data_IF_492324135055
#
_entry.id   IF_492324135055
#
_cell.length_a   1.000
_cell.length_b   1.000
_cell.length_c   1.000
_cell.angle_alpha   90.00
_cell.angle_beta   90.00
_cell.angle_gamma   90.00
#
_symmetry.space_group_name_H-M   'P 1'
#
loop_
_entity.id
_entity.type
_entity.pdbx_description
1 polymer ?
#
# COMPACT_ATOMS: atom_id res chain seq x y z
N UNK A 1 -7.96 -5.57 21.52
CA UNK A 1 -8.50 -6.58 21.91
C UNK A 1 -8.79 -7.56 21.20
N UNK A 2 -8.88 -7.29 20.03
CA UNK A 2 -9.26 -8.63 19.15
C UNK A 2 -7.94 -9.73 19.05
N UNK A 3 -6.71 -8.54 19.04
CA UNK A 3 -5.39 -8.75 18.44
C UNK A 3 -4.34 -9.36 19.79
N UNK A 4 -5.48 -9.27 21.33
CA UNK A 4 -4.59 -9.78 22.07
C UNK A 4 -4.93 -11.09 22.60
N UNK A 5 -6.52 -11.52 22.09
CA UNK A 5 -6.61 -12.51 22.56
C UNK A 5 -5.97 -13.79 21.45
N UNK A 6 -5.96 -13.22 20.59
CA UNK A 6 -5.43 -13.99 19.32
C UNK A 6 -4.16 -14.18 19.28
N UNK A 7 -3.20 -13.85 20.59
CA UNK A 7 -1.62 -13.92 20.61
C UNK A 7 -1.32 -14.90 21.39
N UNK A 8 -2.91 -14.83 22.74
CA UNK A 8 -2.16 -15.99 23.69
C UNK A 8 -2.51 -17.49 23.24
N UNK A 9 -3.48 -17.82 21.97
CA UNK A 9 -3.71 -19.07 21.84
C UNK A 9 -2.27 -19.74 20.85
N UNK A 10 -1.31 -18.60 20.28
CA UNK A 10 -0.15 -19.40 19.44
C UNK A 10 0.35 -18.20 18.39
N UNK A 11 1.64 -17.72 19.53
CA UNK A 11 2.09 -16.44 18.90
C UNK A 11 2.71 -16.43 17.64
N UNK A 12 3.28 -17.67 17.63
CA UNK A 12 4.18 -17.65 16.51
C UNK A 12 3.01 -18.05 15.31
N UNK A 13 2.48 -18.47 14.67
CA UNK A 13 1.49 -18.77 14.03
C UNK A 13 0.66 -17.31 13.85
N UNK A 14 0.40 -16.42 15.00
CA UNK A 14 -0.54 -14.91 14.64
C UNK A 14 0.65 -14.01 13.90
N UNK A 15 1.87 -14.07 14.03
CA UNK A 15 2.79 -13.20 12.74
C UNK A 15 3.17 -13.64 11.58
N UNK A 16 2.77 -14.69 11.02
CA UNK A 16 2.74 -15.45 9.52
C UNK A 16 1.46 -14.89 9.00
N UNK A 17 0.21 -13.61 9.56
CA UNK A 17 -0.64 -13.80 8.94
C UNK A 17 -0.19 -12.46 8.84
N UNK A 18 -0.33 -11.92 7.76
CA UNK A 18 -0.33 -10.21 7.00
C UNK A 18 -0.94 -9.26 7.53
N UNK A 19 -2.01 -9.66 7.50
CA UNK A 19 -3.07 -8.54 8.23
C UNK A 19 -3.40 -8.32 10.12
N UNK A 20 -2.86 -9.26 9.98
CA UNK A 20 -2.66 -9.45 12.07
C UNK A 20 -1.51 -8.68 12.07
N UNK A 21 0.02 -8.63 11.33
CA UNK A 21 0.85 -7.97 11.06
C UNK A 21 0.78 -6.64 10.90
N UNK A 22 -0.12 -6.30 9.98
CA UNK A 22 -0.48 -4.58 9.58
C UNK A 22 -1.44 -4.42 11.04
N UNK A 23 -2.50 -5.41 11.52
CA UNK A 23 -3.18 -4.64 12.64
C UNK A 23 -1.68 -3.92 13.88
N UNK A 24 -1.28 -4.66 14.32
CA UNK A 24 -0.20 -4.87 14.94
C UNK A 24 0.58 -3.71 14.96
N UNK A 25 0.57 -3.19 13.81
CA UNK A 25 1.28 -2.14 13.74
C UNK A 25 0.83 -0.81 13.59
N UNK A 26 -0.70 -0.69 12.94
CA UNK A 26 -1.57 0.29 13.09
C UNK A 26 -1.98 0.90 14.99
N UNK A 27 -1.86 -0.48 15.92
CA UNK A 27 -1.97 -0.06 16.94
C UNK A 27 -0.70 0.15 17.44
N UNK A 28 0.84 -0.01 17.35
CA UNK A 28 2.10 0.84 17.53
C UNK A 28 2.09 1.94 16.97
N UNK A 29 1.60 2.04 15.58
CA UNK A 29 1.95 3.78 14.98
C UNK A 29 0.44 4.41 15.93
N UNK A 30 -0.74 4.05 16.59
CA UNK A 30 -1.34 4.56 17.11
C UNK A 30 -1.06 5.33 18.95
N UNK A 31 -0.15 4.20 19.58
CA UNK A 31 0.26 4.10 20.63
C UNK A 31 1.72 5.64 20.65
N UNK A 32 2.27 5.34 19.51
CA UNK A 32 3.44 6.43 19.29
C UNK A 32 2.73 7.51 19.04
N UNK A 33 1.97 8.09 18.33
CA UNK A 33 1.35 9.00 18.02
C UNK A 33 0.86 9.96 19.31
N UNK A 34 0.21 8.69 20.33
CA UNK A 34 -0.20 9.50 21.69
C UNK A 34 0.78 9.89 22.31
N UNK A 35 1.76 9.24 22.40
CA UNK A 35 3.00 9.52 23.46
C UNK A 35 3.48 10.64 22.70
N UNK A 36 3.74 11.35 21.31
CA UNK A 36 4.47 11.94 20.82
C UNK A 36 3.65 13.17 20.98
N UNK A 37 2.07 13.05 20.91
CA UNK A 37 1.03 13.70 21.60
C UNK A 37 1.17 14.39 23.03
N UNK A 38 1.24 13.45 23.80
CA UNK A 38 1.37 13.85 25.23
C UNK A 38 2.46 14.43 26.09
N UNK A 39 3.69 14.11 25.19
CA UNK A 39 4.98 15.10 24.79
C UNK A 39 4.45 16.44 24.37
N UNK A 40 3.97 16.97 24.63
CA UNK A 40 3.35 18.25 23.97
C UNK A 40 4.45 20.04 24.71
N UNK A 41 5.81 19.87 25.06
CA UNK A 41 6.22 20.40 25.31
C UNK A 41 7.30 20.95 24.40
N UNK A 42 7.33 20.46 23.26
CA UNK A 42 7.69 20.83 22.12
C UNK A 42 6.90 20.77 20.58
N UNK A 43 6.83 22.00 20.52
CA UNK A 43 6.30 22.44 18.90
C UNK A 43 6.79 21.19 17.74
N UNK A 44 8.15 21.15 17.93
CA UNK A 44 8.22 19.86 16.80
C UNK A 44 7.95 18.26 17.34
N UNK A 45 7.55 18.39 17.97
CA UNK A 45 7.20 16.83 18.57
C UNK A 45 5.59 16.57 18.34
N UNK A 46 4.79 18.05 18.65
CA UNK A 46 3.27 18.34 18.25
C UNK A 46 3.19 18.03 16.71
N UNK A 47 4.17 18.46 15.94
CA UNK A 47 3.54 18.37 14.52
C UNK A 47 3.90 16.70 14.05
N UNK A 48 4.92 16.09 14.59
CA UNK A 48 5.25 14.46 14.07
C UNK A 48 4.53 14.03 14.74
N UNK A 49 3.59 14.01 15.96
CA UNK A 49 2.58 13.66 16.49
C UNK A 49 1.52 13.38 15.32
N UNK A 50 0.77 14.32 14.83
CA UNK A 50 0.13 15.12 13.84
C UNK A 50 0.47 14.04 12.37
N UNK A 51 1.74 14.47 12.17
CA UNK A 51 1.88 13.60 11.10
C UNK A 51 2.13 11.80 11.25
N UNK A 52 2.26 11.45 12.63
CA UNK A 52 2.22 10.17 12.72
C UNK A 52 0.67 9.82 12.49
N UNK A 53 -0.55 10.24 13.00
CA UNK A 53 -1.66 10.01 13.40
C UNK A 53 -2.56 9.75 11.19
N UNK A 54 -1.90 11.08 10.73
CA UNK A 54 -2.22 10.88 9.76
C UNK A 54 -1.95 9.80 8.96
N UNK A 55 -0.83 9.17 8.83
CA UNK A 55 0.07 7.62 8.63
C UNK A 55 -1.20 6.54 8.94
N UNK A 56 -0.96 6.79 10.39
CA UNK A 56 -1.84 5.62 11.15
C UNK A 56 -3.68 5.31 10.18
N UNK A 57 -3.74 6.79 9.76
CA UNK A 57 -5.27 6.89 9.33
C UNK A 57 -5.23 5.97 8.17
N UNK A 58 -4.28 6.39 7.17
CA UNK A 58 -3.72 5.23 6.04
C UNK A 58 -4.05 3.84 6.47
N UNK A 59 -3.33 3.08 7.61
CA UNK A 59 -3.38 1.84 8.47
C UNK A 59 -5.08 1.21 8.23
N UNK A 60 -5.39 2.43 9.02
CA UNK A 60 -7.17 1.63 9.38
C UNK A 60 -7.67 2.11 8.02
N UNK A 61 -7.15 2.29 6.97
CA UNK A 61 -8.48 2.75 6.05
C UNK A 61 -8.22 1.24 5.31
N UNK A 62 -7.09 0.96 5.29
CA UNK A 62 -7.21 -0.31 4.79
C UNK A 62 -7.32 -1.46 5.10
N UNK A 63 -7.21 -1.66 6.55
CA UNK A 63 -7.92 -2.38 7.54
C UNK A 63 -9.57 -2.71 7.08
N UNK A 64 -10.47 -1.66 6.39
CA UNK A 64 -11.71 -1.95 6.26
C UNK A 64 -11.82 -2.82 4.83
N UNK A 65 -10.30 -2.68 3.57
CA UNK A 65 -10.69 -3.36 2.64
C UNK A 65 -10.59 -4.77 2.88
N UNK A 66 -9.74 -5.04 4.38
CA UNK A 66 -10.10 -6.38 4.82
C UNK A 66 -11.31 -6.89 5.17
N UNK A 67 -12.14 -5.85 5.98
CA UNK A 67 -13.83 -6.38 6.45
C UNK A 67 -14.38 -6.46 4.79
N UNK A 68 -13.86 -6.13 3.78
CA UNK A 68 -15.17 -6.11 2.62
C UNK A 68 -14.61 -6.97 1.79
N UNK A 69 -13.51 -7.87 2.26
CA UNK A 69 -13.04 -9.40 1.89
C UNK A 69 -14.37 -10.21 2.10
N UNK A 70 -15.18 -10.23 3.20
CA UNK A 70 -15.92 -10.65 3.68
C UNK A 70 -17.56 -10.61 2.91
N UNK A 71 -17.80 -9.89 2.07
CA UNK A 71 -18.39 -9.14 1.11
C UNK A 71 -18.46 -10.32 -0.35
N UNK A 72 -19.94 -10.33 -0.55
CA UNK A 72 -19.97 -11.56 -1.49
C UNK A 72 -19.55 -11.06 -2.70
N UNK A 73 -19.62 -9.44 -3.30
CA UNK A 73 -19.34 -8.98 -4.35
C UNK A 73 -17.62 -8.10 -4.13
N UNK A 74 -17.25 -8.14 -3.50
CA UNK A 74 -16.27 -6.84 -3.57
C UNK A 74 -15.22 -8.43 -2.68
N UNK A 75 -15.57 -9.67 -1.64
CA UNK A 75 -14.57 -10.63 -0.82
C UNK A 75 -13.62 -11.33 -2.72
N UNK A 76 -14.36 -11.72 -3.71
CA UNK A 76 -13.36 -12.62 -4.78
C UNK A 76 -12.85 -11.76 -5.37
N UNK A 77 -12.76 -10.29 -5.91
CA UNK A 77 -12.39 -9.41 -6.52
C UNK A 77 -10.86 -8.60 -5.20
N UNK A 78 -11.06 -8.98 -4.39
CA UNK A 78 -10.42 -8.41 -3.52
C UNK A 78 -9.07 -9.37 -3.32
N UNK A 79 -9.55 -10.90 -3.56
CA UNK A 79 -8.53 -11.78 -3.64
C UNK A 79 -8.29 -12.49 -4.61
N UNK A 80 -8.90 -11.77 -5.61
CA UNK A 80 -8.28 -11.89 -7.00
C UNK A 80 -6.83 -10.54 -6.99
N UNK A 81 -6.99 -9.43 -6.31
CA UNK A 81 -6.28 -8.09 -6.84
C UNK A 81 -5.05 -8.68 -5.39
N UNK A 82 -5.62 -9.54 -4.42
CA UNK A 82 -3.94 -9.99 -3.91
C UNK A 82 -3.06 -11.13 -4.81
N UNK A 83 -3.48 -11.86 -5.47
CA UNK A 83 -3.10 -12.57 -6.43
C UNK A 83 -2.19 -11.50 -7.68
N UNK A 84 -2.60 -11.15 -7.81
CA UNK A 84 -2.02 -10.09 -8.79
C UNK A 84 -0.78 -9.30 -7.96
N UNK A 85 -0.74 -9.00 -7.07
CA UNK A 85 0.61 -8.36 -6.15
C UNK A 85 2.01 -9.26 -6.38
N UNK A 86 1.93 -10.31 -7.00
CA UNK A 86 2.94 -11.26 -7.40
C UNK A 86 3.78 -10.71 -8.61
N UNK A 87 2.35 -10.38 -9.55
CA UNK A 87 2.81 -9.64 -10.42
C UNK A 87 3.16 -8.67 -10.81
N UNK A 88 2.41 -7.64 -10.15
CA UNK A 88 3.11 -6.72 -9.91
C UNK A 88 4.62 -6.35 -9.25
N UNK A 89 4.73 -7.54 -8.32
CA UNK A 89 6.11 -7.08 -8.06
C UNK A 89 6.99 -7.32 -9.02
N UNK A 90 7.02 -8.60 -9.91
CA UNK A 90 7.66 -8.86 -11.25
C UNK A 90 8.13 -7.51 -11.71
N UNK A 91 7.14 -6.84 -12.41
CA UNK A 91 6.73 -6.12 -13.11
C UNK A 91 7.76 -4.29 -12.31
N UNK A 92 7.76 -4.50 -11.50
CA UNK A 92 7.99 -3.45 -10.21
C UNK A 92 10.06 -3.72 -10.56
N UNK A 93 10.30 -4.93 -10.37
CA UNK A 93 11.48 -5.17 -10.38
C UNK A 93 12.01 -5.12 -11.83
N UNK A 94 11.43 -5.70 -12.95
CA UNK A 94 11.69 -4.95 -14.85
C UNK A 94 11.76 -3.76 -14.34
N UNK A 95 10.64 -2.43 -14.25
CA UNK A 95 10.68 -1.51 -14.30
C UNK A 95 11.61 -0.80 -13.46
N UNK A 96 12.22 -1.17 -12.41
CA UNK A 96 13.09 -0.78 -11.63
C UNK A 96 14.35 -0.50 -12.08
N UNK A 97 14.76 -1.83 -12.58
CA UNK A 97 15.73 -2.21 -13.30
C UNK A 97 16.45 -1.17 -14.56
N UNK A 98 14.94 -1.11 -15.46
CA UNK A 98 15.05 -0.27 -16.47
C UNK A 98 15.15 1.48 -16.31
N UNK A 99 14.04 2.02 -14.95
CA UNK A 99 14.45 2.96 -14.84
C UNK A 99 15.60 3.59 -13.98
N UNK A 100 16.29 2.64 -13.36
CA UNK A 100 17.91 2.76 -13.09
C UNK A 100 19.10 3.08 -14.32
N UNK A 101 18.80 2.07 -14.87
CA UNK A 101 19.62 2.27 -16.36
C UNK A 101 19.39 3.43 -17.27
N UNK A 102 18.26 4.07 -17.53
CA UNK A 102 17.62 5.31 -17.79
C UNK A 102 18.12 6.39 -17.17
N UNK A 103 17.79 6.35 -15.88
CA UNK A 103 17.82 7.62 -15.06
C UNK A 103 19.58 8.11 -14.40
N UNK A 104 20.70 6.62 -14.65
CA UNK A 104 21.98 6.99 -14.52
C UNK A 104 22.46 7.64 -15.78
N UNK A 105 22.10 6.61 -16.68
CA UNK A 105 22.61 7.32 -18.39
C UNK A 105 22.46 8.63 -18.53
N UNK A 106 20.96 9.13 -18.41
CA UNK A 106 20.64 10.59 -18.30
C UNK A 106 21.11 11.41 -17.74
N UNK A 107 21.17 11.26 -16.41
CA UNK A 107 21.91 12.37 -15.34
C UNK A 107 23.57 12.14 -15.81
N UNK A 108 24.11 11.22 -16.05
CA UNK A 108 25.42 11.21 -16.50
C UNK A 108 25.86 12.18 -18.10
N UNK A 109 24.97 11.99 -18.56
CA UNK A 109 25.16 12.99 -19.97
C UNK A 109 24.59 14.34 -19.65
N UNK A 110 23.64 14.44 -19.34
CA UNK A 110 23.25 16.02 -18.69
C UNK A 110 24.07 16.77 -18.23
N UNK A 111 24.00 16.18 -16.48
CA UNK A 111 24.96 16.93 -15.56
C UNK A 111 25.98 17.08 -15.11
N UNK A 112 27.01 17.10 -14.62
CA UNK A 112 28.51 17.63 -14.20
C UNK A 112 27.90 17.00 -12.36
N UNK A 113 29.10 16.63 -11.97
CA UNK A 113 29.26 15.67 -10.81
C UNK A 113 28.17 16.41 -9.25
N UNK A 114 27.35 16.29 -9.19
CA UNK A 114 25.97 16.50 -8.56
C UNK A 114 26.80 15.97 -6.96
N UNK A 115 27.35 16.93 -5.77
CA UNK A 115 27.36 16.26 -4.72
C UNK A 115 25.86 15.77 -3.75
N UNK A 116 24.74 16.59 -4.15
CA UNK A 116 23.70 16.25 -3.05
C UNK A 116 22.49 14.86 -3.78
N UNK A 117 23.09 14.01 -2.73
CA UNK A 117 22.56 12.60 -2.80
C UNK A 117 20.96 13.27 -3.03
N UNK A 118 20.13 13.46 -2.20
CA UNK A 118 18.43 14.11 -2.69
C UNK A 118 18.49 14.73 -3.99
N UNK A 119 19.05 15.65 -4.48
CA UNK A 119 19.18 15.96 -6.51
C UNK A 119 19.45 14.45 -7.33
N UNK A 120 19.99 13.84 -6.29
CA UNK A 120 20.61 12.76 -7.75
C UNK A 120 19.40 11.34 -7.77
N UNK A 121 18.67 11.06 -6.26
CA UNK A 121 17.91 10.38 -6.26
C UNK A 121 16.03 10.92 -7.35
N UNK A 122 16.12 12.16 -7.05
CA UNK A 122 15.20 12.87 -7.56
C UNK A 122 15.28 13.02 -9.26
N UNK A 123 16.34 13.25 -9.80
CA UNK A 123 16.61 12.81 -11.14
C UNK A 123 16.93 11.42 -11.36
N UNK A 124 17.27 10.88 -11.29
CA UNK A 124 17.97 9.35 -11.31
C UNK A 124 16.43 8.30 -11.27
N UNK A 125 16.09 8.51 -9.95
CA UNK A 125 15.00 7.99 -10.26
C UNK A 125 13.20 8.49 -10.26
N UNK A 126 13.13 9.48 -9.46
CA UNK A 126 11.77 10.68 -9.28
C UNK A 126 11.07 10.52 -10.74
N UNK A 127 11.96 11.46 -11.48
CA UNK A 127 11.40 12.15 -13.08
C UNK A 127 11.53 10.58 -14.07
N UNK A 128 12.08 10.01 -13.90
CA UNK A 128 11.84 8.70 -14.64
C UNK A 128 10.46 7.82 -14.21
N UNK A 129 10.68 7.81 -12.64
CA UNK A 129 9.39 7.05 -12.31
C UNK A 129 8.00 8.10 -13.52
N UNK A 130 7.89 9.55 -12.98
CA UNK A 130 7.01 10.09 -13.63
C UNK A 130 6.71 9.82 -15.00
N UNK A 131 7.68 10.02 -15.49
CA UNK A 131 7.45 9.63 -16.98
C UNK A 131 6.65 8.77 -17.34
N UNK A 132 6.96 7.14 -16.42
CA UNK A 132 6.03 6.49 -16.98
C UNK A 132 4.65 6.83 -17.29
N UNK A 133 3.40 8.08 -16.63
CA UNK A 133 2.21 8.41 -16.19
C UNK A 133 2.63 9.67 -17.17
N UNK A 134 3.41 10.12 -18.09
CA UNK A 134 3.23 10.45 -18.97
C UNK A 134 4.07 12.20 -18.91
N UNK A 135 4.68 12.25 -17.57
CA UNK A 135 5.84 13.75 -17.55
C UNK A 135 6.75 13.48 -18.53
N UNK A 136 6.82 13.86 -19.58
CA UNK A 136 8.35 14.09 -20.46
C UNK A 136 9.26 15.10 -20.18
N UNK A 137 10.58 15.03 -20.13
CA UNK A 137 11.31 16.24 -19.31
C UNK A 137 11.81 16.71 -19.91
N UNK A 138 11.55 17.96 -19.83
CA UNK A 138 11.50 19.20 -20.71
C UNK A 138 13.35 19.50 -20.83
N UNK A 139 13.67 18.88 -20.40
CA UNK A 139 15.62 19.42 -19.91
C UNK A 139 16.35 18.69 -21.23
N UNK A 140 15.76 17.68 -22.11
CA UNK A 140 16.28 16.94 -23.21
C UNK A 140 16.62 17.87 -24.46
N UNK A 141 15.93 18.24 -24.70
CA UNK A 141 15.68 19.65 -26.08
C UNK A 141 16.27 20.80 -25.78
N UNK A 142 17.68 21.44 -26.09
CA UNK A 142 18.47 22.46 -26.03
C UNK A 142 17.98 23.85 -26.54
N UNK A 143 16.65 23.47 -27.15
CA UNK A 143 15.70 24.08 -27.55
C UNK A 143 14.61 25.12 -26.51
N UNK A 144 14.21 24.08 -26.12
CA UNK A 144 12.91 24.15 -24.67
C UNK A 144 13.40 24.37 -23.26
N UNK A 145 14.91 24.52 -23.11
CA UNK A 145 15.45 24.13 -21.64
C UNK A 145 15.60 25.96 -21.55
N UNK A 146 14.54 25.88 -20.29
CA UNK A 146 15.04 27.02 -19.36
C UNK A 146 15.97 27.41 -18.20
N UNK A 147 16.44 28.14 -18.72
CA UNK A 147 17.95 28.58 -17.75
C UNK A 147 17.41 29.05 -16.62
N UNK A 148 16.32 29.81 -16.16
CA UNK A 148 15.83 30.52 -14.89
C UNK A 148 15.70 28.88 -14.05
N UNK A 149 14.92 28.13 -14.58
CA UNK A 149 14.81 26.62 -14.13
C UNK A 149 15.72 26.36 -12.95
N UNK A 150 17.31 26.59 -13.74
CA UNK A 150 18.41 25.98 -13.16
C UNK A 150 19.32 27.04 -12.41
N UNK A 151 20.10 26.44 -11.45
CA UNK A 151 21.26 27.35 -10.63
C UNK A 151 22.94 26.06 -10.77
N UNK A 152 23.76 27.03 -11.45
CA UNK A 152 25.32 26.37 -11.76
C UNK A 152 26.32 26.21 -10.37
N UNK A 153 25.58 27.04 -9.13
CA UNK A 153 26.46 27.11 -8.13
C UNK A 153 25.44 26.20 -7.01
N UNK A 154 24.40 25.23 -7.27
CA UNK A 154 23.68 24.67 -6.55
C UNK A 154 23.21 24.97 -5.46
N UNK A 155 21.67 25.75 -5.49
CA UNK A 155 21.04 26.58 -4.35
C UNK A 155 20.29 25.30 -3.97
N UNK A 156 19.57 25.31 -3.03
CA UNK A 156 18.92 24.23 -2.22
C UNK A 156 17.11 24.21 -3.13
N UNK A 157 17.10 25.42 -3.30
CA UNK A 157 15.60 25.53 -4.33
C UNK A 157 15.50 24.64 -5.51
N UNK A 158 17.15 24.59 -6.27
CA UNK A 158 16.93 24.49 -8.19
C UNK A 158 17.84 23.24 -8.04
N UNK A 159 17.84 22.68 -9.33
CA UNK A 159 18.48 21.41 -9.77
C UNK A 159 19.64 21.98 -10.17
N UNK A 160 20.75 20.97 -10.72
CA UNK A 160 21.61 21.94 -11.27
C UNK A 160 21.22 21.87 -13.03
N UNK A 161 21.51 22.64 -13.55
CA UNK A 161 22.00 23.39 -15.05
C UNK A 161 22.71 21.98 -15.48
N UNK A 162 22.01 21.78 -17.01
CA UNK A 162 22.80 20.97 -17.93
C UNK A 162 24.08 21.95 -18.13
N UNK A 163 25.47 20.77 -18.54
CA UNK A 163 26.86 21.27 -19.18
C UNK A 163 27.03 21.71 -20.24
N UNK A 164 26.87 23.56 -20.12
CA UNK A 164 27.17 24.13 -20.86
C UNK A 164 28.53 24.00 -21.90
N UNK A 165 28.61 24.69 -23.01
CA UNK A 165 29.74 25.07 -23.66
C UNK A 165 30.97 26.57 -23.42
N UNK A 166 31.26 27.18 -24.27
CA UNK A 166 31.90 28.05 -23.56
C UNK A 166 31.03 29.07 -24.53
N UNK A 167 29.83 28.67 -25.45
CA UNK A 167 29.01 29.88 -26.16
C UNK A 167 27.40 29.72 -25.39
N UNK A 168 27.94 29.15 -23.93
CA UNK A 168 26.25 28.75 -23.39
C UNK A 168 25.47 28.17 -23.74
N UNK A 169 25.68 27.68 -25.11
CA UNK A 169 24.50 26.24 -25.52
C UNK A 169 25.14 25.45 -24.76
N UNK A 170 24.02 24.16 -24.57
CA UNK A 170 24.03 22.93 -24.07
C UNK A 170 24.81 21.75 -24.67
N UNK A 171 26.08 21.35 -23.99
CA UNK A 171 27.07 20.51 -24.32
C UNK A 171 26.27 19.29 -25.20
N UNK A 172 25.43 18.43 -24.24
CA UNK A 172 24.71 17.32 -24.92
C UNK A 172 24.54 17.02 -26.21
N UNK A 173 25.02 15.93 -26.40
CA UNK A 173 23.91 15.34 -28.31
C UNK A 173 22.49 15.16 -28.09
N UNK A 174 21.96 16.34 -28.30
CA UNK A 174 20.41 16.07 -28.61
C UNK A 174 20.05 14.53 -29.15
N UNK A 175 21.10 14.58 -30.47
CA UNK A 175 20.76 12.86 -31.39
C UNK A 175 20.65 11.76 -30.59
N UNK A 176 21.81 11.98 -29.30
CA UNK A 176 21.54 10.42 -28.21
C UNK A 176 20.59 10.90 -27.36
N UNK A 177 20.18 11.90 -26.68
CA UNK A 177 19.36 12.25 -25.57
C UNK A 177 18.02 12.08 -26.08
N UNK A 178 17.48 12.64 -27.20
CA UNK A 178 16.02 12.45 -27.61
C UNK A 178 15.75 10.64 -28.06
N UNK A 179 16.42 10.04 -28.91
CA UNK A 179 16.29 9.11 -28.86
C UNK A 179 16.50 8.17 -28.01
N UNK A 180 17.20 8.20 -26.81
CA UNK A 180 17.22 7.93 -25.46
C UNK A 180 16.08 8.05 -24.34
N UNK A 181 15.26 8.84 -24.74
CA UNK A 181 13.94 9.10 -24.24
C UNK A 181 12.76 8.95 -24.86
N UNK A 182 12.88 8.54 -26.19
CA UNK A 182 11.80 8.01 -27.15
C UNK A 182 11.74 6.74 -26.49
N UNK A 183 13.10 5.57 -26.41
CA UNK A 183 13.47 4.07 -26.89
C UNK A 183 12.77 3.93 -25.10
N UNK A 184 13.28 4.93 -24.03
CA UNK A 184 12.71 4.37 -22.68
C UNK A 184 11.35 4.10 -22.21
N UNK A 185 10.60 5.64 -22.94
CA UNK A 185 9.34 5.88 -22.51
C UNK A 185 8.58 4.77 -23.95
N UNK A 186 9.10 4.49 -24.85
CA UNK A 186 8.15 3.21 -25.76
C UNK A 186 8.21 1.58 -24.57
N UNK A 187 9.68 1.85 -24.29
CA UNK A 187 9.68 0.56 -23.48
C UNK A 187 8.48 0.31 -22.37
N UNK A 188 8.36 1.36 -21.37
CA UNK A 188 8.01 1.68 -20.30
C UNK A 188 6.38 1.68 -20.54
N UNK A 189 6.32 2.47 -21.70
CA UNK A 189 4.37 2.51 -21.38
C UNK A 189 3.87 1.95 -22.20
N UNK A 190 4.30 1.30 -23.38
CA UNK A 190 4.07 0.30 -24.45
C UNK A 190 4.14 -0.95 -24.32
N UNK A 191 5.45 -1.24 -23.82
CA UNK A 191 6.40 -3.13 -23.94
C UNK A 191 5.86 -2.83 -22.50
N UNK A 192 6.06 -2.64 -21.34
CA UNK A 192 6.19 -3.53 -20.10
C UNK A 192 4.36 -3.23 -19.12
N UNK A 193 3.85 -1.54 -19.56
CA UNK A 193 2.54 -1.59 -18.96
C UNK A 193 1.85 -2.90 -19.65
N UNK A 194 2.08 -2.72 -21.13
CA UNK A 194 1.08 -3.59 -21.68
C UNK A 194 1.29 -5.43 -21.43
N UNK A 195 2.49 -4.86 -21.03
CA UNK A 195 2.59 -6.63 -20.23
C UNK A 195 2.17 -7.14 -19.20
N UNK A 196 2.05 -6.24 -18.24
CA UNK A 196 1.17 -6.31 -16.99
C UNK A 196 0.03 -6.33 -16.67
N UNK A 197 -0.86 -5.82 -17.94
CA UNK A 197 -1.97 -5.67 -18.49
C UNK A 197 -2.18 -7.23 -18.69
N UNK A 198 -1.58 -7.83 -19.62
CA UNK A 198 -1.61 -9.13 -19.96
C UNK A 198 -1.03 -10.61 -19.15
N UNK A 199 -0.63 -9.69 -18.09
CA UNK A 199 -0.53 -10.81 -16.80
C UNK A 199 -1.51 -10.69 -15.94
N UNK A 200 -1.99 -9.56 -15.80
CA UNK A 200 -3.06 -9.12 -14.63
C UNK A 200 -4.53 -10.39 -15.58
N UNK A 201 -4.81 -9.99 -16.84
CA UNK A 201 -5.84 -10.68 -17.85
C UNK A 201 -5.45 -12.34 -17.27
N UNK A 202 -4.66 -12.88 -17.10
CA UNK A 202 -3.93 -14.11 -17.29
C UNK A 202 -4.22 -14.58 -15.76
N UNK A 203 -4.05 -14.03 -15.08
CA UNK A 203 -3.77 -14.06 -13.58
C UNK A 203 -5.78 -13.96 -13.14
N UNK A 204 -6.28 -12.99 -13.81
CA UNK A 204 -8.19 -12.63 -13.49
C UNK A 204 -8.43 -13.67 -13.96
N UNK A 205 -8.02 -14.60 -15.21
CA UNK A 205 -8.96 -15.33 -16.10
C UNK A 205 -8.67 -16.81 -15.47
N UNK A 206 -7.26 -17.37 -14.81
CA UNK A 206 -7.11 -17.98 -14.25
C UNK A 206 -8.08 -18.49 -12.82
N UNK A 207 -8.22 -17.45 -12.18
CA UNK A 207 -8.55 -17.15 -10.65
C UNK A 207 -9.94 -17.55 -11.50
N UNK A 208 -10.39 -16.75 -12.21
CA UNK A 208 -12.08 -16.98 -12.35
C UNK A 208 -12.39 -18.26 -12.96
N UNK A 209 -12.17 -19.06 -13.54
CA UNK A 209 -11.82 -20.54 -13.88
C UNK A 209 -12.18 -21.47 -12.44
N UNK A 210 -11.86 -20.91 -11.47
CA UNK A 210 -12.19 -21.40 -9.72
C UNK A 210 -12.93 -20.66 -9.10
N UNK A 211 -13.74 -19.80 -9.59
CA UNK A 211 -14.79 -18.83 -8.66
C UNK A 211 -15.53 -19.02 -8.11
N UNK A 212 -16.18 -20.48 -8.76
CA UNK A 212 -17.69 -20.87 -8.55
C UNK A 212 -17.33 -21.60 -7.09
N UNK A 213 -16.24 -22.24 -7.28
CA UNK A 213 -16.81 -23.09 -5.67
C UNK A 213 -15.41 -22.52 -4.69
N UNK A 214 -15.20 -21.30 -5.50
CA UNK A 214 -14.34 -20.79 -4.05
C UNK A 214 -15.47 -19.90 -3.64
N UNK A 215 -16.39 -19.33 -4.14
CA UNK A 215 -17.47 -18.25 -4.14
C UNK A 215 -18.72 -19.24 -3.00
N UNK A 216 -18.95 -20.90 -3.42
CA UNK A 216 -19.59 -21.76 -2.50
C UNK A 216 -18.59 -21.78 -1.16
N UNK A 217 -17.49 -22.01 -1.18
CA UNK A 217 -16.72 -22.40 -0.22
C UNK A 217 -16.90 -21.08 1.26
N UNK A 218 -16.67 -19.70 0.47
CA UNK A 218 -16.20 -18.19 1.12
C UNK A 218 -17.92 -18.13 1.72
N UNK A 219 -18.64 -18.71 0.89
CA UNK A 219 -20.28 -18.17 1.08
C UNK A 219 -20.55 -19.05 3.14
N UNK A 220 -19.60 -20.45 3.00
CA UNK A 220 -19.72 -21.16 4.06
C UNK A 220 -19.13 -20.61 5.30
N UNK A 221 -18.10 -19.98 5.12
CA UNK A 221 -17.82 -19.26 6.44
C UNK A 221 -18.27 -17.77 6.71
N UNK A 222 -18.53 -17.20 5.55
CA UNK A 222 -19.49 -16.14 6.20
C UNK A 222 -20.66 -16.50 6.84
N UNK A 223 -21.51 -17.28 6.79
CA UNK A 223 -22.40 -18.04 7.46
C UNK A 223 -22.29 -18.40 8.80
N UNK A 224 -21.10 -18.94 8.94
CA UNK A 224 -20.74 -19.80 9.94
C UNK A 224 -20.12 -18.42 11.17
N UNK A 225 -19.60 -17.71 10.31
CA UNK A 225 -18.93 -16.50 11.05
C UNK A 225 -20.06 -15.74 11.80
N UNK A 226 -21.05 -15.11 10.69
CA UNK A 226 -22.43 -14.37 11.14
C UNK A 226 -23.35 -15.08 12.20
N UNK A 227 -23.22 -16.31 12.31
CA UNK A 227 -24.16 -16.96 13.00
C UNK A 227 -22.96 -17.46 13.99
N UNK A 228 -21.50 -16.84 14.01
CA UNK A 228 -21.33 -17.42 15.51
C UNK A 228 -20.98 -16.15 16.50
N UNK A 229 -21.10 -14.82 15.51
CA UNK A 229 -20.54 -13.54 16.31
C UNK A 229 -22.05 -13.19 17.06
N UNK A 230 -21.83 -12.51 18.22
CA UNK A 230 -23.01 -11.57 18.51
C UNK A 230 -23.74 -10.00 17.43
N UNK A 231 -25.07 -10.28 17.37
CA UNK A 231 -24.99 -9.56 16.19
C UNK A 231 -25.40 -7.89 17.13
N UNK A 232 -24.79 -7.67 17.48
CA UNK A 232 -24.29 -5.94 17.96
C UNK A 232 -23.51 -5.05 17.22
N UNK A 233 -23.88 -4.07 16.91
CA UNK A 233 -22.49 -3.03 15.89
C UNK A 233 -21.22 -2.63 16.65
N UNK A 234 -20.39 -2.54 16.14
CA UNK A 234 -18.50 -2.88 16.37
C UNK A 234 -18.98 -1.48 17.62
N UNK A 235 -19.68 -0.59 18.21
CA UNK A 235 -19.39 0.26 18.80
C UNK A 235 -19.87 -0.23 20.44
N UNK A 236 -20.89 -0.93 20.17
CA UNK A 236 -21.69 -1.43 20.53
C UNK A 236 -21.09 -3.23 21.66
N UNK A 237 -20.14 -3.77 20.81
CA UNK A 237 -19.10 -4.88 21.48
C UNK A 237 -18.75 -4.51 22.65
N UNK A 238 -18.28 -3.50 23.04
CA UNK A 238 -17.39 -3.51 24.31
C UNK A 238 -18.21 -3.79 25.57
N UNK A 239 -19.94 -2.96 25.63
CA UNK A 239 -20.84 -3.31 26.27
C UNK A 239 -21.10 -4.45 26.81
N UNK A 240 -21.41 -5.01 25.63
CA UNK A 240 -21.60 -6.39 25.75
C UNK A 240 -20.54 -7.33 26.11
N UNK A 241 -19.75 -7.26 25.83
CA UNK A 241 -18.43 -8.31 26.93
C UNK A 241 -18.34 -8.05 28.01
N UNK A 242 -18.66 -6.41 28.64
CA UNK A 242 -19.18 -6.72 29.96
C UNK A 242 -19.66 -6.52 30.83
N UNK A 243 -21.34 -7.17 29.75
CA UNK A 243 -22.45 -7.59 30.99
C UNK A 243 -21.73 -9.24 30.76
N UNK A 244 -21.54 -9.75 29.54
CA UNK A 244 -20.82 -10.78 29.55
C UNK A 244 -19.93 -11.20 30.39
N UNK A 245 -19.22 -10.68 30.78
CA UNK A 245 -17.87 -10.85 32.32
C UNK A 245 -18.63 -10.63 33.31
N UNK A 246 -19.36 -10.13 33.50
CA UNK A 246 -20.19 -9.49 35.07
C UNK A 246 -20.95 -10.62 34.90
N UNK A 247 -21.88 -11.11 33.87
CA UNK A 247 -22.82 -12.26 33.69
C UNK A 247 -21.91 -13.42 34.26
N UNK A 248 -20.55 -13.84 33.57
CA UNK A 248 -19.76 -14.78 34.19
C UNK A 248 -19.18 -14.62 35.70
N UNK A 249 -19.18 -13.70 36.34
CA UNK A 249 -18.71 -13.48 38.11
C UNK A 249 -19.81 -13.79 38.61
N UNK A 250 -20.91 -13.09 38.07
CA UNK A 250 -22.47 -13.39 38.95
C UNK A 250 -22.89 -14.97 38.63
N UNK A 251 -22.70 -15.64 37.84
CA UNK A 251 -22.91 -17.38 37.70
C UNK A 251 -21.81 -18.05 38.09
N UNK A 252 -20.57 -17.27 38.52
CA UNK A 252 -19.49 -18.38 39.44
C UNK A 252 -20.10 -18.27 40.63
N UNK A 253 -20.98 -17.04 41.92
CA UNK A 253 -21.90 -16.97 42.80
C UNK A 253 -22.54 -17.96 42.58
N UNK A 254 -23.50 -18.23 41.13
CA UNK A 254 -24.97 -18.58 41.28
C UNK A 254 -24.72 -19.98 40.18
N UNK A 255 -24.71 -21.18 40.59
CA UNK A 255 -24.27 -22.22 40.00
C UNK A 255 -26.00 -22.68 39.14
N UNK A 256 -26.06 -22.17 37.95
CA UNK A 256 -27.44 -22.74 37.44
C UNK A 256 -27.03 -22.77 35.53
N UNK A 257 -27.34 -24.26 35.04
CA UNK A 257 -26.78 -24.85 34.02
C UNK A 257 -28.41 -24.35 33.09
N UNK A 258 -27.80 -23.45 32.07
CA UNK A 258 -29.04 -23.22 30.67
C UNK A 258 -28.06 -23.62 29.40
N UNK A 259 -27.84 -24.02 28.56
CA UNK A 259 -27.34 -24.25 27.52
C UNK A 259 -28.03 -23.80 26.24
N UNK A 260 -28.44 -22.21 26.03
CA UNK A 260 -28.73 -21.59 24.98
C UNK A 260 -28.33 -22.59 23.95
N UNK A 261 -29.07 -23.11 22.79
CA UNK A 261 -28.87 -23.31 21.26
C UNK A 261 -28.31 -22.58 20.57
N UNK A 262 -27.38 -22.31 19.82
CA UNK A 262 -27.21 -21.07 18.82
C UNK A 262 -28.81 -20.85 18.02
N UNK A 263 -28.76 -19.93 17.56
CA UNK A 263 -30.15 -19.55 16.94
C UNK A 263 -30.03 -20.09 15.57
N UNK A 264 -28.56 -20.94 15.12
CA UNK A 264 -28.39 -20.99 13.99
C UNK A 264 -28.56 -22.28 13.34
N UNK A 265 -28.69 -23.22 14.31
CA UNK A 265 -28.91 -24.61 14.09
C UNK A 265 -30.49 -24.93 13.80
N UNK A 266 -31.41 -23.24 14.17
CA UNK A 266 -33.12 -24.20 13.69
C UNK A 266 -32.98 -23.48 12.31
N UNK A 267 -32.54 -23.19 11.38
CA UNK A 267 -32.47 -22.74 9.95
C UNK A 267 -32.19 -23.86 8.99
N UNK A 268 -31.14 -24.38 9.52
CA UNK A 268 -30.83 -25.75 8.77
C UNK A 268 -31.69 -26.80 8.60
N UNK A 269 -32.31 -27.18 9.49
CA UNK A 269 -33.80 -28.16 9.84
C UNK A 269 -34.72 -27.57 8.61
N UNK A 270 -34.93 -26.39 7.99
CA UNK A 270 -35.88 -25.85 7.44
C UNK A 270 -35.80 -25.96 5.91
N UNK A 271 -35.02 -26.18 5.32
CA UNK A 271 -34.50 -26.54 3.64
C UNK A 271 -34.42 -28.09 3.65
N UNK A 272 -34.68 -29.07 4.29
CA UNK A 272 -34.69 -30.43 3.55
C UNK A 272 -36.54 -30.79 3.40
#
# INVERSE_FOLDING_TARGET
IHSINKWYMNGSKYFSDLWNVMDTLGILYFISGIAFRLHSSNETSWYSGRVIFCLDYIIFTLRLIHIFTVSRNLGPKIIMLQRMLIDVFFFLFLFAVWMVAFGVARQGILRKNEQRWEWIFRSVIYEPYLAMFGHYPSDIDGTTYDFDSCTFLGNESKPLCVEVDSNNLPRFPEWITIPLVCIYMLSTNILLVNLLIAMFGYTVGSVQENNDQVWKFQRYFLVQEYCSRLAIPFPFVIFAYIYMVMRKLFKFCCKNEYRESSICCKLFSSDT
#
